data_IF_210214113524
#
_entry.id   IF_210214113524
#
_cell.length_a   1.000
_cell.length_b   1.000
_cell.length_c   1.000
_cell.angle_alpha   90.00
_cell.angle_beta   90.00
_cell.angle_gamma   90.00
#
_symmetry.space_group_name_H-M   'P 1'
#
loop_
_entity.id
_entity.type
_entity.pdbx_description
1 polymer ?
#
# COMPACT_ATOMS: atom_id res chain seq x y z
N UNK A 1 4.95 -14.07 -9.14
CA UNK A 1 3.46 -14.54 -10.13
C UNK A 1 2.57 -15.15 -10.15
N UNK A 2 1.52 -15.44 -10.28
CA UNK A 2 0.60 -16.54 -10.80
C UNK A 2 -0.58 -16.42 -12.02
N UNK A 3 -0.75 -18.11 -12.36
CA UNK A 3 -2.10 -18.30 -13.18
C UNK A 3 -2.90 -18.74 -12.06
N UNK A 4 -4.72 -18.18 -12.96
CA UNK A 4 -5.77 -18.70 -11.87
C UNK A 4 -5.66 -20.04 -12.29
N UNK A 5 -6.45 -21.00 -12.01
CA UNK A 5 -6.60 -22.37 -12.14
C UNK A 5 -7.38 -22.72 -13.24
N UNK A 6 -8.23 -22.03 -13.17
CA UNK A 6 -9.39 -21.78 -14.33
C UNK A 6 -8.83 -21.15 -15.76
N UNK A 7 -7.80 -20.32 -16.01
CA UNK A 7 -7.46 -19.78 -17.06
C UNK A 7 -6.23 -20.96 -17.28
N UNK A 8 -5.66 -21.33 -16.60
CA UNK A 8 -4.56 -22.71 -16.74
C UNK A 8 -5.02 -23.64 -17.75
N UNK A 9 -6.35 -24.52 -17.56
CA UNK A 9 -7.09 -24.77 -18.07
C UNK A 9 -7.48 -24.47 -19.33
N UNK A 10 -7.27 -23.51 -20.11
CA UNK A 10 -7.41 -23.49 -21.24
C UNK A 10 -5.99 -23.09 -22.03
N UNK A 11 -5.06 -23.43 -20.86
CA UNK A 11 -4.30 -23.38 -22.31
C UNK A 11 -3.63 -25.25 -22.71
N UNK A 12 -3.23 -24.94 -23.85
CA UNK A 12 -2.98 -26.42 -24.52
C UNK A 12 -1.40 -26.90 -23.89
N UNK A 13 -1.46 -28.21 -23.08
CA UNK A 13 -2.72 -29.29 -23.08
C UNK A 13 -2.94 -29.25 -22.24
N UNK A 14 -3.27 -28.68 -21.55
CA UNK A 14 -3.97 -28.70 -19.93
C UNK A 14 -5.07 -28.50 -20.13
N UNK A 15 -5.97 -27.76 -21.54
CA UNK A 15 -7.39 -27.89 -21.93
C UNK A 15 -8.31 -29.19 -21.92
N UNK A 16 -7.34 -30.67 -22.03
CA UNK A 16 -7.34 -31.83 -22.32
C UNK A 16 -7.28 -32.74 -20.79
N UNK A 17 -6.94 -31.77 -19.82
CA UNK A 17 -7.09 -32.15 -18.36
C UNK A 17 -8.55 -32.10 -18.14
N UNK A 18 -8.88 -33.18 -17.08
CA UNK A 18 -9.80 -33.04 -16.99
C UNK A 18 -10.34 -32.43 -14.95
N UNK A 19 -10.96 -31.70 -14.53
CA UNK A 19 -11.62 -31.56 -13.24
C UNK A 19 -12.23 -32.63 -12.87
N UNK A 20 -11.55 -33.57 -11.86
CA UNK A 20 -12.66 -34.31 -11.33
C UNK A 20 -13.65 -34.07 -10.24
N UNK A 21 -12.96 -33.26 -8.97
CA UNK A 21 -13.44 -32.97 -7.92
C UNK A 21 -12.53 -31.28 -7.69
N UNK A 22 -12.74 -31.14 -6.33
CA UNK A 22 -12.89 -29.40 -5.90
C UNK A 22 -12.96 -28.16 -6.88
N UNK A 23 -14.11 -28.74 -7.54
CA UNK A 23 -14.52 -27.32 -8.59
C UNK A 23 -14.32 -26.01 -8.26
N UNK A 24 -15.03 -26.05 -6.95
CA UNK A 24 -14.87 -24.35 -6.08
C UNK A 24 -13.55 -24.13 -5.98
N UNK A 25 -12.50 -24.95 -5.81
CA UNK A 25 -10.66 -24.21 -5.40
C UNK A 25 -10.31 -23.77 -7.02
N UNK A 26 -11.21 -23.43 -7.94
CA UNK A 26 -10.29 -23.08 -9.72
C UNK A 26 -9.90 -21.77 -9.74
N UNK A 27 -10.34 -20.80 -8.58
CA UNK A 27 -9.96 -19.63 -8.33
C UNK A 27 -8.60 -19.40 -8.01
N UNK A 28 -7.95 -21.12 -7.31
CA UNK A 28 -6.66 -20.83 -6.99
C UNK A 28 -5.63 -20.57 -7.75
N UNK A 29 -4.55 -19.78 -7.12
CA UNK A 29 -3.42 -19.20 -8.12
C UNK A 29 -2.56 -20.25 -8.07
N UNK A 30 -1.89 -20.37 -9.60
CA UNK A 30 -0.42 -21.50 -9.67
C UNK A 30 0.58 -20.61 -9.41
N UNK A 31 1.30 -20.80 -8.66
CA UNK A 31 2.77 -19.66 -8.74
C UNK A 31 3.98 -20.93 -9.74
N UNK A 32 4.06 -22.04 -9.62
CA UNK A 32 5.21 -22.89 -9.88
C UNK A 32 4.36 -23.96 -10.22
N UNK A 33 4.67 -24.75 -10.96
CA UNK A 33 4.26 -26.50 -11.14
C UNK A 33 5.44 -27.33 -10.94
N UNK A 34 5.34 -28.43 -10.17
CA UNK A 34 6.39 -29.32 -9.82
C UNK A 34 5.54 -30.88 -9.89
N UNK A 35 6.38 -31.80 -10.46
CA UNK A 35 6.12 -33.35 -10.64
C UNK A 35 6.70 -33.95 -9.22
N UNK A 36 6.57 -34.96 -8.97
CA UNK A 36 6.80 -36.25 -7.76
C UNK A 36 6.27 -37.27 -8.61
N UNK A 37 7.60 -38.24 -7.88
CA UNK A 37 7.09 -39.77 -7.87
C UNK A 37 7.95 -41.10 -6.75
N UNK A 38 8.57 -39.51 -5.85
CA UNK A 38 9.07 -40.31 -4.53
C UNK A 38 8.40 -39.56 -3.25
N UNK A 39 8.61 -40.73 -2.23
CA UNK A 39 7.73 -40.12 -1.09
C UNK A 39 7.99 -39.55 0.29
N UNK A 40 8.64 -38.45 -0.19
CA UNK A 40 9.60 -37.81 0.77
C UNK A 40 9.41 -36.11 -0.06
N UNK A 41 8.73 -35.95 -1.14
CA UNK A 41 9.09 -34.94 -1.73
C UNK A 41 8.06 -33.80 -0.80
N UNK A 42 6.96 -33.84 -0.15
CA UNK A 42 6.46 -33.00 0.39
C UNK A 42 6.28 -31.97 1.13
N UNK A 43 7.81 -31.86 1.74
CA UNK A 43 8.36 -30.92 2.40
C UNK A 43 8.96 -29.95 1.56
N UNK A 44 9.38 -30.00 0.15
CA UNK A 44 9.64 -29.30 -0.61
C UNK A 44 8.83 -28.49 -1.66
N UNK A 45 7.16 -28.46 -1.22
CA UNK A 45 6.31 -28.21 -1.84
C UNK A 45 5.89 -26.98 -1.02
N UNK A 46 5.74 -25.78 -2.25
CA UNK A 46 5.06 -24.43 -1.60
C UNK A 46 3.73 -24.11 -1.81
N UNK A 47 3.08 -23.55 -0.79
CA UNK A 47 1.79 -22.40 -1.45
C UNK A 47 1.95 -22.44 -3.06
N UNK A 48 1.19 -22.80 -3.77
CA UNK A 48 0.94 -22.16 -5.27
C UNK A 48 1.48 -22.89 -6.33
N UNK A 49 1.58 -24.32 -5.34
CA UNK A 49 2.54 -25.39 -6.83
C UNK A 49 0.79 -26.01 -7.10
N UNK A 50 1.02 -26.16 -8.10
CA UNK A 50 0.55 -27.24 -9.65
C UNK A 50 1.10 -28.41 -9.34
N UNK A 51 0.64 -29.68 -8.34
CA UNK A 51 1.81 -30.57 -8.48
C UNK A 51 0.94 -31.68 -9.84
N UNK A 52 1.86 -32.42 -10.24
CA UNK A 52 1.81 -33.38 -10.94
C UNK A 52 2.25 -34.90 -10.74
N UNK A 53 1.70 -36.31 -11.07
CA UNK A 53 2.39 -37.09 -10.46
C UNK A 53 1.73 -38.31 -11.51
N UNK A 54 2.23 -39.55 -11.87
CA UNK A 54 1.75 -40.75 -12.10
C UNK A 54 0.81 -41.57 -11.17
N UNK A 55 1.35 -41.25 -9.72
CA UNK A 55 0.25 -42.01 -8.65
C UNK A 55 0.70 -42.93 -8.23
N UNK A 56 1.98 -43.49 -8.48
CA UNK A 56 2.52 -45.25 -8.19
C UNK A 56 2.80 -44.80 -6.97
N UNK A 57 3.19 -43.97 -6.28
CA UNK A 57 3.73 -43.67 -4.79
C UNK A 57 2.24 -44.50 -3.76
N UNK A 58 1.37 -44.10 -4.35
CA UNK A 58 -0.24 -44.10 -3.64
C UNK A 58 -1.27 -45.09 -3.93
N UNK A 59 -0.82 -45.61 -5.04
CA UNK A 59 -1.89 -46.70 -6.47
C UNK A 59 -2.60 -47.49 -5.27
N UNK A 60 -2.15 -48.31 -4.01
CA UNK A 60 -2.02 -48.95 -3.33
C UNK A 60 -2.64 -48.94 -2.01
N UNK A 61 -2.64 -47.74 -1.75
CA UNK A 61 -2.97 -47.27 -0.53
C UNK A 61 -3.56 -45.89 -0.17
N UNK A 62 -5.01 -46.26 -0.17
CA UNK A 62 -6.03 -44.79 0.13
C UNK A 62 -5.94 -44.35 1.18
N UNK A 63 -5.11 -44.33 2.39
CA UNK A 63 -4.99 -43.92 3.34
C UNK A 63 -4.54 -42.61 3.07
N UNK A 64 -3.24 -43.13 2.58
CA UNK A 64 -2.22 -42.73 1.64
C UNK A 64 -2.67 -41.26 0.72
N UNK A 65 -3.44 -41.82 -0.07
CA UNK A 65 -4.16 -41.33 -0.93
C UNK A 65 -4.74 -39.80 -0.12
N UNK A 66 -5.82 -40.42 0.95
CA UNK A 66 -6.38 -39.01 1.57
C UNK A 66 -5.56 -38.30 2.26
N UNK A 67 -4.93 -38.57 2.32
CA UNK A 67 -4.00 -37.63 3.32
C UNK A 67 -3.13 -37.04 2.77
N UNK A 68 -2.64 -37.33 1.50
CA UNK A 68 -2.24 -36.90 0.43
C UNK A 68 -2.83 -35.41 0.17
N UNK A 69 -3.85 -35.38 -0.35
CA UNK A 69 -4.86 -34.85 -0.70
C UNK A 69 -5.01 -33.00 0.69
N UNK A 70 -5.18 -33.95 1.89
CA UNK A 70 -5.88 -33.02 2.82
C UNK A 70 -3.63 -32.19 2.81
N UNK A 71 -2.75 -32.61 2.96
CA UNK A 71 -1.41 -32.27 2.93
C UNK A 71 -0.84 -31.50 2.20
N UNK A 72 -1.69 -31.31 0.62
CA UNK A 72 -1.16 -30.46 -0.43
C UNK A 72 -2.31 -29.24 -0.16
N UNK A 73 -3.57 -29.30 0.23
CA UNK A 73 -4.73 -28.29 0.40
C UNK A 73 -4.08 -27.75 1.63
N UNK A 74 -3.91 -27.66 2.71
CA UNK A 74 -3.29 -27.33 3.66
C UNK A 74 -2.07 -26.36 3.67
N UNK A 75 -1.16 -27.29 2.85
CA UNK A 75 0.44 -26.19 2.62
C UNK A 75 -0.46 -24.77 1.00
N UNK A 76 -1.73 -25.52 0.75
CA UNK A 76 -1.96 -23.84 0.19
C UNK A 76 -1.39 -24.23 -1.25
N UNK A 77 -1.12 -25.77 -1.52
CA UNK A 77 -1.05 -26.09 -2.90
C UNK A 77 -2.13 -25.62 -4.33
N UNK A 78 -2.03 -25.33 -5.41
CA UNK A 78 -2.96 -24.86 -6.43
C UNK A 78 -3.72 -26.21 -6.55
N UNK A 79 -3.18 -27.48 -6.86
CA UNK A 79 -3.93 -28.00 -7.26
C UNK A 79 -3.19 -29.61 -7.73
N UNK A 80 -3.82 -30.59 -7.66
CA UNK A 80 -3.28 -31.81 -8.16
C UNK A 80 -3.36 -32.82 -9.57
N UNK A 81 -2.37 -32.47 -10.31
CA UNK A 81 -3.17 -33.41 -11.61
C UNK A 81 -2.13 -34.91 -11.40
N UNK A 82 -2.69 -36.11 -11.68
CA UNK A 82 -2.83 -37.77 -12.09
C UNK A 82 -2.76 -37.90 -13.36
N UNK A 83 -1.78 -38.43 -14.09
CA UNK A 83 -1.35 -39.18 -15.10
C UNK A 83 -2.82 -40.64 -14.98
N UNK A 84 -3.82 -40.46 -15.51
CA UNK A 84 -4.40 -42.24 -15.49
C UNK A 84 -4.22 -43.04 -16.79
N UNK A 85 -4.68 -44.21 -16.47
CA UNK A 85 -4.07 -45.29 -17.46
C UNK A 85 -2.56 -45.98 -17.60
N UNK A 86 -2.06 -45.69 -16.89
CA UNK A 86 -0.60 -45.61 -16.21
C UNK A 86 -0.41 -46.69 -15.07
N UNK A 87 -0.86 -45.78 -13.90
CA UNK A 87 -0.99 -47.23 -12.62
C UNK A 87 -2.35 -47.13 -11.98
N UNK A 88 -3.13 -46.00 -12.18
CA UNK A 88 -4.48 -46.11 -11.66
C UNK A 88 -5.29 -45.94 -13.34
N UNK A 89 -6.18 -46.79 -13.27
CA UNK A 89 -7.19 -46.93 -14.43
C UNK A 89 -7.95 -45.69 -14.38
N UNK A 90 -8.99 -45.64 -13.18
CA UNK A 90 -9.25 -44.13 -12.18
C UNK A 90 -9.12 -43.80 -11.03
N UNK A 91 -9.83 -42.44 -11.20
CA UNK A 91 -8.82 -41.89 -10.02
C UNK A 91 -9.93 -42.00 -8.66
N UNK A 92 -9.33 -42.50 -7.48
CA UNK A 92 -10.51 -43.60 -6.59
C UNK A 92 -11.49 -42.49 -5.87
N UNK A 93 -12.89 -42.49 -5.39
CA UNK A 93 -14.28 -42.07 -4.84
C UNK A 93 -13.35 -41.39 -3.58
N UNK A 94 -12.49 -42.23 -2.42
CA UNK A 94 -12.06 -41.32 -1.79
C UNK A 94 -11.57 -40.29 -2.04
N UNK A 95 -10.37 -40.30 -2.89
CA UNK A 95 -9.82 -38.94 -3.46
C UNK A 95 -10.57 -37.77 -3.95
N UNK A 96 -11.63 -37.93 -5.07
CA UNK A 96 -12.37 -37.52 -5.33
C UNK A 96 -13.39 -36.66 -4.04
N UNK A 97 -13.84 -37.31 -2.82
CA UNK A 97 -14.12 -36.75 -2.00
C UNK A 97 -13.63 -36.06 -0.96
N UNK A 98 -12.18 -36.28 -0.64
CA UNK A 98 -11.79 -35.14 -0.20
C UNK A 98 -11.11 -34.03 -1.00
N UNK A 99 -10.92 -34.02 -2.12
CA UNK A 99 -10.60 -32.76 -3.26
C UNK A 99 -12.20 -32.16 -2.68
N UNK A 100 -13.52 -32.34 -2.87
CA UNK A 100 -14.55 -31.50 -3.00
C UNK A 100 -14.63 -31.02 -1.11
N UNK A 101 -13.97 -31.91 -0.39
CA UNK A 101 -13.97 -31.42 1.00
C UNK A 101 -13.30 -30.17 1.18
N UNK A 102 -12.54 -30.36 0.47
CA UNK A 102 -11.24 -29.14 0.70
C UNK A 102 -10.94 -28.09 -0.51
N UNK A 103 -11.90 -28.16 -1.10
CA UNK A 103 -12.41 -27.24 -2.19
C UNK A 103 -11.00 -27.55 -3.25
N UNK A 104 -10.20 -28.44 -3.78
CA UNK A 104 -8.59 -28.52 -3.54
C UNK A 104 -8.60 -28.98 -5.05
N UNK A 105 -8.81 -28.58 -6.34
CA UNK A 105 -8.35 -28.87 -7.84
C UNK A 105 -7.72 -30.13 -8.09
N UNK A 106 -9.03 -31.42 -8.38
CA UNK A 106 -8.65 -32.63 -8.94
C UNK A 106 -8.22 -32.79 -10.20
N UNK A 107 -7.24 -32.98 -10.97
CA UNK A 107 -7.74 -33.08 -12.05
C UNK A 107 -6.99 -34.49 -13.10
N UNK A 108 -7.57 -35.05 -13.50
CA UNK A 108 -7.14 -36.40 -14.47
C UNK A 108 -6.69 -36.02 -15.39
N UNK A 109 -4.74 -36.28 -15.50
CA UNK A 109 -4.13 -36.06 -16.94
C UNK A 109 -4.23 -37.53 -18.09
N UNK A 110 -4.30 -37.73 -19.27
CA UNK A 110 -4.76 -38.29 -20.46
C UNK A 110 -3.24 -38.67 -20.43
N UNK A 111 -3.02 -40.60 -20.36
CA UNK A 111 -1.93 -41.48 -20.64
C UNK A 111 -1.12 -40.52 -21.75
N UNK A 112 -1.43 -39.84 -23.02
CA UNK A 112 -1.10 -39.60 -23.78
C UNK A 112 -0.38 -38.63 -24.18
N UNK A 113 -0.48 -37.81 -22.81
CA UNK A 113 0.03 -36.69 -22.24
C UNK A 113 1.05 -36.65 -21.24
N UNK A 114 2.51 -36.63 -21.73
CA UNK A 114 3.47 -36.62 -21.16
C UNK A 114 3.49 -35.32 -19.92
N UNK A 115 3.83 -35.20 -18.40
CA UNK A 115 4.32 -34.57 -17.42
C UNK A 115 5.13 -33.61 -18.19
N UNK A 116 6.00 -33.66 -18.86
CA UNK A 116 6.56 -32.33 -19.08
C UNK A 116 6.22 -31.64 -20.39
N UNK A 117 5.26 -32.32 -20.96
CA UNK A 117 4.13 -31.61 -22.32
C UNK A 117 3.32 -30.50 -21.18
N UNK A 118 3.13 -30.98 -20.15
CA UNK A 118 2.02 -30.16 -19.57
C UNK A 118 2.78 -29.08 -18.66
N UNK A 119 4.00 -29.62 -17.82
CA UNK A 119 4.57 -28.54 -17.26
C UNK A 119 5.11 -27.35 -17.99
N UNK A 120 6.05 -27.40 -19.08
CA UNK A 120 6.67 -26.84 -19.83
C UNK A 120 5.92 -25.26 -20.26
N UNK A 121 4.76 -25.66 -21.20
CA UNK A 121 3.76 -24.66 -21.68
C UNK A 121 2.71 -23.87 -20.13
N UNK A 122 2.72 -24.83 -19.12
CA UNK A 122 2.48 -23.74 -17.75
C UNK A 122 3.66 -22.68 -17.10
N UNK A 123 4.39 -23.71 -17.42
CA UNK A 123 6.10 -22.47 -16.70
C UNK A 123 6.47 -21.78 -17.63
N UNK A 124 6.18 -21.29 -18.99
CA UNK A 124 6.37 -20.71 -20.00
C UNK A 124 5.30 -19.36 -19.73
N UNK A 125 3.82 -19.97 -19.98
CA UNK A 125 3.12 -18.80 -19.44
C UNK A 125 2.96 -17.89 -17.86
N UNK A 126 3.90 -18.53 -17.32
CA UNK A 126 3.95 -18.12 -15.78
C UNK A 126 5.11 -17.23 -15.81
N UNK A 127 6.48 -17.59 -16.58
CA UNK A 127 7.67 -16.56 -17.28
C UNK A 127 7.15 -15.70 -17.88
N UNK A 128 6.38 -15.80 -19.03
CA UNK A 128 5.82 -14.62 -19.80
C UNK A 128 5.01 -13.58 -19.19
N UNK A 129 3.84 -14.08 -18.32
CA UNK A 129 3.14 -12.84 -17.31
C UNK A 129 4.09 -12.18 -16.54
N UNK A 130 5.88 -12.94 -15.92
CA UNK A 130 6.46 -12.63 -15.27
C UNK A 130 7.38 -11.61 -15.78
N UNK A 131 7.76 -11.69 -17.26
CA UNK A 131 8.69 -11.02 -18.43
C UNK A 131 7.57 -9.43 -18.49
N UNK A 132 6.34 -9.81 -18.97
CA UNK A 132 5.63 -8.88 -19.37
C UNK A 132 5.36 -7.76 -17.99
N UNK A 133 5.11 -7.85 -16.85
CA UNK A 133 4.86 -7.22 -15.71
C UNK A 133 5.98 -6.87 -15.68
N UNK A 134 7.41 -7.01 -16.11
CA UNK A 134 8.60 -6.86 -15.27
C UNK A 134 9.06 -5.47 -16.35
N UNK A 135 9.06 -5.79 -17.96
CA UNK A 135 8.42 -4.89 -19.17
C UNK A 135 7.54 -3.96 -18.93
N UNK A 136 6.21 -4.24 -18.38
CA UNK A 136 5.53 -2.81 -18.58
C UNK A 136 6.41 -2.14 -16.91
N UNK A 137 6.76 -2.76 -15.64
CA UNK A 137 7.55 -1.68 -14.49
C UNK A 137 8.45 -0.87 -15.61
N UNK A 138 9.49 -1.75 -16.69
CA UNK A 138 10.55 -0.81 -16.80
C UNK A 138 10.30 0.55 -17.69
N UNK A 139 9.19 0.66 -18.58
CA UNK A 139 8.84 1.11 -19.48
C UNK A 139 8.11 2.03 -18.61
N UNK A 140 7.46 1.94 -17.48
CA UNK A 140 6.91 2.78 -16.68
C UNK A 140 7.46 3.25 -15.79
N UNK A 141 8.81 2.90 -15.19
CA UNK A 141 10.22 3.40 -14.68
C UNK A 141 10.54 4.70 -15.50
N UNK A 142 11.13 3.89 -16.71
CA UNK A 142 11.94 4.88 -17.50
C UNK A 142 11.02 6.20 -17.96
N UNK A 143 9.91 6.05 -18.17
CA UNK A 143 9.14 7.45 -18.45
C UNK A 143 8.85 8.29 -17.40
N UNK A 144 8.38 7.86 -16.04
CA UNK A 144 7.94 8.44 -14.75
C UNK A 144 9.15 8.69 -14.27
N UNK A 145 10.10 8.03 -14.10
CA UNK A 145 12.01 8.85 -14.20
C UNK A 145 12.07 10.41 -14.72
N UNK A 146 12.03 10.13 -16.16
CA UNK A 146 11.72 11.25 -16.84
C UNK A 146 11.02 12.42 -16.58
N UNK A 147 9.40 12.12 -16.07
CA UNK A 147 8.70 13.24 -15.96
C UNK A 147 8.72 13.89 -14.44
N UNK A 148 8.74 12.63 -13.47
CA UNK A 148 9.49 13.03 -12.15
C UNK A 148 10.79 13.95 -11.97
N UNK A 149 11.49 13.34 -12.71
CA UNK A 149 12.36 14.19 -13.08
C UNK A 149 12.90 16.01 -12.93
N UNK A 150 11.60 15.96 -14.11
CA UNK A 150 11.28 17.72 -15.12
C UNK A 150 12.36 17.42 -16.43
N UNK A 151 12.30 16.23 -16.57
CA UNK A 151 13.76 15.98 -17.81
C UNK A 151 12.53 16.40 -18.83
N UNK A 152 11.13 16.08 -18.78
CA UNK A 152 10.13 16.07 -19.88
C UNK A 152 9.30 17.31 -19.82
N UNK A 153 9.38 18.31 -20.48
CA UNK A 153 8.92 19.73 -20.56
C UNK A 153 7.99 19.83 -21.49
N UNK A 154 7.47 19.40 -22.78
CA UNK A 154 6.62 19.73 -23.72
C UNK A 154 5.83 18.61 -23.49
N UNK A 155 4.61 19.09 -23.20
CA UNK A 155 2.97 18.98 -22.96
C UNK A 155 2.61 17.86 -23.96
N UNK A 156 2.81 17.70 -25.10
CA UNK A 156 2.52 16.70 -26.08
C UNK A 156 3.55 15.21 -26.57
N UNK A 157 4.81 15.70 -26.02
CA UNK A 157 6.06 14.57 -26.25
C UNK A 157 5.35 14.01 -24.57
N UNK A 158 4.95 14.20 -23.71
CA UNK A 158 4.63 13.97 -22.12
C UNK A 158 3.38 13.12 -23.01
N UNK A 159 2.33 13.85 -23.01
CA UNK A 159 0.85 13.20 -23.58
C UNK A 159 1.24 12.09 -24.59
N UNK A 160 1.79 12.11 -25.93
CA UNK A 160 2.21 11.31 -26.54
C UNK A 160 2.51 9.81 -26.22
N UNK A 161 3.99 10.07 -25.51
CA UNK A 161 4.24 9.16 -25.03
C UNK A 161 3.98 8.52 -23.76
N UNK A 162 3.39 9.21 -22.88
CA UNK A 162 2.47 8.65 -21.55
C UNK A 162 1.27 7.80 -22.10
N UNK A 163 0.45 7.80 -22.94
CA UNK A 163 -0.84 7.29 -23.37
C UNK A 163 0.00 6.08 -23.42
N UNK A 164 0.85 5.70 -24.28
CA UNK A 164 1.35 3.97 -24.33
C UNK A 164 1.12 3.30 -22.96
N UNK A 165 1.65 4.23 -22.11
CA UNK A 165 2.03 3.04 -20.66
C UNK A 165 0.17 3.28 -19.95
N UNK A 166 -0.55 4.27 -20.20
CA UNK A 166 -1.83 4.92 -19.51
C UNK A 166 -1.68 5.80 -18.98
N UNK A 167 -0.88 6.90 -19.43
CA UNK A 167 -1.15 8.33 -18.79
C UNK A 167 -2.32 8.79 -19.23
N UNK A 168 -3.27 9.59 -18.72
CA UNK A 168 -4.95 10.11 -19.41
C UNK A 168 -4.78 11.48 -19.27
N UNK A 169 -5.05 12.00 -20.44
CA UNK A 169 -5.74 13.64 -20.75
C UNK A 169 -6.73 14.01 -20.23
N UNK A 170 -7.04 14.96 -19.82
CA UNK A 170 -8.13 15.66 -18.66
C UNK A 170 -8.21 15.00 -17.88
N UNK A 171 -7.54 14.42 -17.21
CA UNK A 171 -7.62 14.20 -16.01
C UNK A 171 -6.95 15.01 -14.69
N UNK A 172 -7.28 14.62 -13.85
CA UNK A 172 -6.06 15.24 -12.30
C UNK A 172 -5.57 14.18 -12.15
N UNK A 173 -4.31 14.47 -11.68
CA UNK A 173 -2.94 14.16 -11.42
C UNK A 173 -2.67 14.02 -9.75
N UNK A 174 -2.12 12.99 -8.99
CA UNK A 174 -1.73 12.71 -7.77
C UNK A 174 -0.81 12.36 -7.72
N UNK A 175 0.30 12.53 -7.07
CA UNK A 175 1.57 11.31 -6.55
C UNK A 175 1.27 10.68 -5.36
N UNK A 176 1.60 9.45 -5.07
CA UNK A 176 1.77 8.90 -3.73
C UNK A 176 2.91 8.57 -3.93
N UNK A 177 3.76 8.77 -2.86
CA UNK A 177 5.31 8.19 -3.20
C UNK A 177 4.95 7.11 -1.60
N UNK A 178 5.78 6.02 -1.62
CA UNK A 178 5.98 5.26 -0.36
C UNK A 178 7.05 5.34 0.07
N UNK A 179 7.58 4.49 1.64
CA UNK A 179 8.78 4.67 1.80
C UNK A 179 8.50 2.77 2.28
N UNK A 180 10.15 2.54 2.50
CA UNK A 180 9.83 1.12 3.25
C UNK A 180 11.32 0.49 3.57
N UNK A 181 11.16 0.33 5.29
CA UNK A 181 12.27 -0.14 5.95
C UNK A 181 12.88 -1.36 5.14
N UNK A 182 14.08 -0.57 4.39
CA UNK A 182 14.77 -1.60 3.32
C UNK A 182 15.08 -3.50 3.33
N UNK A 183 14.29 -4.08 4.28
CA UNK A 183 13.91 -5.16 4.36
C UNK A 183 13.35 -6.23 3.27
N UNK A 184 12.40 -5.40 2.62
CA UNK A 184 11.16 -6.25 1.89
C UNK A 184 10.59 -4.64 0.73
N UNK A 185 10.88 -4.89 -0.27
CA UNK A 185 10.60 -3.90 -1.11
C UNK A 185 10.35 -5.07 -2.69
N UNK A 186 9.41 -5.81 -2.39
CA UNK A 186 8.69 -6.47 -3.87
C UNK A 186 8.40 -5.51 -4.55
N UNK A 187 8.71 -5.30 -5.64
CA UNK A 187 7.96 -4.30 -6.67
C UNK A 187 6.83 -4.86 -7.23
N UNK A 188 6.96 -6.10 -7.31
CA UNK A 188 5.78 -7.23 -7.66
C UNK A 188 4.34 -6.74 -6.95
N UNK A 189 4.98 -6.95 -5.22
CA UNK A 189 3.19 -7.01 -5.14
C UNK A 189 2.84 -5.68 -4.73
N UNK A 190 3.85 -4.45 -5.01
CA UNK A 190 3.20 -3.12 -4.67
C UNK A 190 2.72 -3.05 -6.17
N UNK A 191 2.75 -3.09 -7.36
CA UNK A 191 1.87 -3.09 -8.70
C UNK A 191 0.77 -4.02 -8.51
N UNK A 192 0.89 -5.19 -8.23
CA UNK A 192 -0.50 -6.17 -7.98
C UNK A 192 -1.48 -5.06 -7.31
N UNK A 193 -0.46 -5.20 -5.80
CA UNK A 193 -1.92 -4.44 -5.07
C UNK A 193 -2.59 -2.86 -5.31
N UNK A 194 -1.48 -2.41 -5.72
CA UNK A 194 -1.95 -1.25 -6.50
C UNK A 194 -3.00 -1.55 -7.57
N UNK A 195 -2.89 -2.04 -8.61
CA UNK A 195 -4.37 -2.23 -9.34
C UNK A 195 -5.45 -2.85 -9.13
N UNK A 196 -5.50 -3.78 -7.81
CA UNK A 196 -6.48 -4.44 -6.91
C UNK A 196 -7.32 -3.20 -6.56
N UNK A 197 -6.87 -1.90 -5.63
CA UNK A 197 -7.14 -1.36 -5.09
C UNK A 197 -7.66 -0.18 -5.57
N UNK A 198 -6.99 -0.09 -7.17
CA UNK A 198 -7.43 0.54 -7.89
C UNK A 198 -8.83 0.66 -9.22
N UNK A 199 -8.85 -0.90 -9.30
CA UNK A 199 -10.24 -1.78 -9.88
C UNK A 199 -11.08 -1.58 -8.98
N UNK A 200 -11.19 -1.72 -7.60
CA UNK A 200 -12.24 -1.72 -6.66
C UNK A 200 -12.84 -0.27 -6.30
N UNK A 201 -11.19 0.96 -6.28
CA UNK A 201 -12.14 2.09 -5.94
C UNK A 201 -12.65 3.32 -7.39
N UNK A 202 -12.60 2.14 -8.94
CA UNK A 202 -12.79 2.63 -10.21
C UNK A 202 -11.75 4.01 -10.55
N UNK A 203 -10.45 3.74 -9.88
CA UNK A 203 -9.63 4.91 -10.46
C UNK A 203 -8.34 4.22 -11.16
N UNK A 204 -7.78 4.95 -12.24
CA UNK A 204 -6.74 4.89 -13.32
C UNK A 204 -5.48 5.01 -12.29
N UNK A 205 -4.33 4.16 -12.01
CA UNK A 205 -3.38 4.40 -11.53
C UNK A 205 -2.12 3.61 -12.82
N UNK A 206 -0.55 5.02 -12.47
CA UNK A 206 0.41 4.34 -13.46
C UNK A 206 1.28 3.98 -12.00
N UNK A 207 2.18 2.57 -11.92
CA UNK A 207 3.35 2.51 -10.70
C UNK A 207 4.81 2.14 -11.39
N UNK A 208 5.28 2.64 -10.52
CA UNK A 208 6.92 2.93 -10.90
C UNK A 208 7.35 2.75 -9.36
N UNK A 209 8.77 2.19 -9.48
CA UNK A 209 9.70 1.19 -8.55
C UNK A 209 11.01 2.69 -8.12
N UNK A 210 10.55 3.91 -8.62
CA UNK A 210 11.35 4.77 -8.19
C UNK A 210 11.56 4.77 -6.59
N UNK A 211 12.70 4.71 -6.26
CA UNK A 211 12.96 5.06 -4.99
C UNK A 211 12.09 3.83 -4.63
N UNK A 212 11.23 3.37 -3.14
CA UNK A 212 10.49 2.60 -2.52
C UNK A 212 9.51 2.58 -3.50
N UNK A 213 9.02 2.86 -4.31
CA UNK A 213 7.54 3.24 -4.86
C UNK A 213 6.95 4.35 -5.31
N UNK A 214 6.50 4.51 -6.37
CA UNK A 214 5.62 6.07 -6.69
C UNK A 214 4.21 5.13 -7.44
N UNK A 215 3.35 5.92 -7.00
CA UNK A 215 1.89 5.50 -7.92
C UNK A 215 1.92 7.04 -7.91
N UNK A 216 1.55 7.13 -9.35
CA UNK A 216 0.36 8.50 -10.34
C UNK A 216 -1.01 8.03 -9.97
N UNK A 217 -1.70 8.36 -8.97
CA UNK A 217 -3.38 8.35 -9.26
C UNK A 217 -3.94 9.33 -10.22
N UNK A 218 -4.89 8.88 -11.14
CA UNK A 218 -5.50 9.75 -12.18
C UNK A 218 -6.76 9.93 -12.18
N UNK A 219 -7.65 10.48 -11.93
CA UNK A 219 -9.12 10.81 -11.75
C UNK A 219 -9.66 11.44 -13.09
N UNK A 220 -11.06 11.50 -13.69
CA UNK A 220 -11.45 12.47 -14.79
C UNK A 220 -11.70 14.07 -14.18
N UNK A 221 -11.15 15.28 -14.49
CA UNK A 221 -11.52 16.23 -14.08
C UNK A 221 -13.07 16.95 -13.16
N UNK A 222 -14.31 15.78 -13.55
CA UNK A 222 -15.38 16.20 -13.22
C UNK A 222 -16.15 15.34 -12.04
N UNK A 223 -15.08 14.80 -11.30
CA UNK A 223 -15.48 13.47 -10.11
C UNK A 223 -16.27 14.78 -8.60
N UNK A 224 -17.32 14.18 -8.72
CA UNK A 224 -18.04 14.45 -7.38
C UNK A 224 -16.77 14.55 -6.03
N UNK A 225 -15.99 13.58 -5.77
CA UNK A 225 -14.97 13.19 -4.69
C UNK A 225 -13.48 13.96 -5.11
N UNK A 226 -13.14 15.08 -4.64
CA UNK A 226 -12.14 15.53 -4.64
C UNK A 226 -10.60 14.04 -4.76
N UNK A 227 -9.73 14.70 -5.83
CA UNK A 227 -8.95 13.41 -6.02
C UNK A 227 -8.03 13.67 -4.82
N UNK A 228 -7.93 14.82 -3.83
CA UNK A 228 -7.15 13.99 -2.66
C UNK A 228 -7.77 13.42 -1.62
N UNK A 229 -8.84 13.18 -1.58
CA UNK A 229 -9.69 12.30 -0.72
C UNK A 229 -9.74 11.01 -1.04
N UNK A 230 -9.74 10.85 -2.48
CA UNK A 230 -9.83 9.41 -3.26
C UNK A 230 -8.24 8.80 -3.29
N UNK A 231 -7.14 9.49 -3.49
CA UNK A 231 -5.70 9.26 -2.60
C UNK A 231 -5.75 9.13 -0.65
N UNK A 232 -6.09 9.61 -0.23
CA UNK A 232 -6.28 9.57 1.44
C UNK A 232 -6.73 7.92 1.59
N UNK A 233 -7.85 7.99 0.49
CA UNK A 233 -8.44 6.34 1.13
C UNK A 233 -8.08 5.26 0.28
N UNK A 234 -7.35 5.88 -1.26
CA UNK A 234 -6.24 4.90 -1.87
C UNK A 234 -4.83 4.46 -0.55
N UNK A 235 -4.43 5.67 0.09
CA UNK A 235 -3.26 5.26 0.71
C UNK A 235 -3.51 4.53 2.05
N UNK A 236 -4.63 4.60 2.44
CA UNK A 236 -5.19 3.62 3.58
C UNK A 236 -5.50 2.16 3.41
N UNK A 237 -6.11 1.51 2.09
CA UNK A 237 -6.20 0.29 1.80
C UNK A 237 -4.95 -0.41 1.41
N UNK A 238 -4.02 0.86 0.53
CA UNK A 238 -2.76 0.31 0.60
C UNK A 238 -1.81 -0.24 1.93
N UNK A 239 -2.37 0.87 2.87
CA UNK A 239 -1.39 0.49 4.29
C UNK A 239 -2.06 -0.51 5.03
N UNK A 240 -2.90 -0.65 4.93
CA UNK A 240 -3.85 -2.07 5.28
C UNK A 240 -3.81 -3.38 5.08
N UNK A 241 -3.76 -2.97 3.45
CA UNK A 241 -3.14 -4.41 2.88
C UNK A 241 -1.44 -4.97 3.17
N UNK A 242 -0.90 -3.33 3.52
CA UNK A 242 0.46 -3.97 3.80
C UNK A 242 0.82 -4.48 4.91
N UNK A 243 0.14 -4.37 5.90
CA UNK A 243 -0.41 -4.54 7.65
C UNK A 243 -0.87 -6.08 7.18
N UNK A 244 -1.91 -6.90 6.44
CA UNK A 244 -2.14 -7.91 6.31
C UNK A 244 -0.90 -8.88 5.43
N UNK A 245 0.09 -8.45 5.01
CA UNK A 245 0.86 -9.63 4.39
C UNK A 245 1.66 -9.84 5.67
N UNK A 246 2.51 -10.64 5.41
CA UNK A 246 3.36 -11.46 6.41
C UNK A 246 4.90 -10.50 6.63
N UNK A 247 4.83 -9.14 5.99
CA UNK A 247 6.02 -8.28 6.48
C UNK A 247 5.45 -7.35 7.83
N UNK A 248 6.75 -7.54 8.54
CA UNK A 248 7.16 -6.49 9.65
C UNK A 248 7.88 -5.39 9.30
N UNK A 249 7.69 -4.98 8.15
CA UNK A 249 9.18 -3.53 7.72
C UNK A 249 7.29 -2.68 7.63
N UNK A 250 8.02 -1.69 8.20
CA UNK A 250 7.28 -0.15 8.60
C UNK A 250 7.16 0.42 6.67
N UNK A 251 5.95 0.81 6.36
CA UNK A 251 5.72 1.47 5.47
C UNK A 251 5.00 2.83 5.64
N UNK A 252 5.49 3.95 5.07
CA UNK A 252 4.64 5.27 5.28
C UNK A 252 4.45 5.87 3.79
N UNK A 253 3.87 6.31 3.70
CA UNK A 253 2.94 6.90 2.46
C UNK A 253 2.81 8.41 2.31
N UNK A 254 3.42 8.74 1.90
CA UNK A 254 3.36 10.70 1.71
C UNK A 254 2.50 10.86 0.23
N UNK A 255 1.49 11.77 0.13
CA UNK A 255 0.77 11.93 -0.67
C UNK A 255 1.17 13.79 -1.31
N UNK A 256 1.21 13.83 -2.47
CA UNK A 256 1.23 15.11 -3.12
C UNK A 256 -0.18 16.14 -2.94
N UNK A 257 0.05 17.15 -3.33
CA UNK A 257 -1.36 18.04 -4.00
C UNK A 257 -1.78 17.72 -5.59
N UNK A 258 -2.98 17.43 -5.70
CA UNK A 258 -3.47 17.61 -7.37
C UNK A 258 -3.02 18.60 -7.89
N UNK A 259 -2.82 18.25 -9.29
CA UNK A 259 -2.76 18.43 -10.86
C UNK A 259 -3.33 18.68 -11.69
N UNK A 260 -3.61 19.37 -12.44
CA UNK A 260 -4.55 19.27 -13.82
C UNK A 260 -4.41 19.26 -14.93
N UNK A 261 -3.09 19.49 -14.90
CA UNK A 261 -1.47 19.84 -16.17
C UNK A 261 -0.52 18.70 -16.20
N UNK A 262 -0.29 17.52 -17.18
CA UNK A 262 0.99 16.70 -16.96
C UNK A 262 1.88 17.50 -16.71
N UNK A 263 2.19 18.92 -16.83
CA UNK A 263 3.35 19.14 -16.37
C UNK A 263 3.76 19.65 -14.97
N UNK A 264 2.64 19.67 -13.88
CA UNK A 264 2.73 19.50 -12.71
C UNK A 264 2.94 18.19 -12.01
N UNK A 265 3.09 17.53 -12.16
CA UNK A 265 3.20 15.76 -11.87
C UNK A 265 4.34 15.70 -11.13
N UNK A 266 5.46 16.45 -11.67
CA UNK A 266 6.88 16.24 -10.67
C UNK A 266 6.64 17.34 -9.85
N UNK A 267 5.65 18.26 -9.85
CA UNK A 267 5.36 19.23 -8.36
C UNK A 267 4.79 18.12 -7.40
N UNK A 268 3.93 17.49 -7.74
CA UNK A 268 3.24 16.56 -6.72
C UNK A 268 4.03 15.83 -5.77
N UNK A 269 5.00 14.86 -7.10
CA UNK A 269 5.69 13.92 -6.95
C UNK A 269 6.96 14.33 -5.49
N UNK A 270 7.23 16.01 -5.97
CA UNK A 270 8.55 16.64 -5.43
C UNK A 270 7.70 16.58 -3.44
N UNK A 271 6.73 17.10 -3.58
CA UNK A 271 5.77 17.26 -2.41
C UNK A 271 5.74 16.17 -1.64
N UNK A 272 5.28 14.89 -2.13
CA UNK A 272 4.89 13.66 -1.58
C UNK A 272 6.60 13.20 -1.11
N UNK A 273 7.61 13.48 -1.84
CA UNK A 273 8.23 13.08 -1.14
C UNK A 273 9.16 14.01 -0.26
N UNK A 274 8.96 15.08 -0.33
CA UNK A 274 9.47 16.28 0.71
C UNK A 274 8.32 16.05 2.33
N UNK A 275 7.18 15.44 2.32
CA UNK A 275 6.49 15.27 3.55
C UNK A 275 6.96 13.90 3.93
N UNK A 276 7.31 12.69 3.49
CA UNK A 276 8.22 11.57 3.85
C UNK A 276 9.34 12.32 4.54
N UNK A 277 10.66 12.80 3.67
CA UNK A 277 11.56 13.43 4.58
C UNK A 277 11.39 13.80 5.65
N UNK A 278 10.61 15.32 5.90
CA UNK A 278 10.21 15.28 6.94
C UNK A 278 9.58 14.57 7.95
N UNK A 279 8.72 14.27 7.89
CA UNK A 279 8.07 12.58 8.88
C UNK A 279 8.90 11.94 9.53
N UNK A 280 10.03 11.66 9.17
CA UNK A 280 11.07 10.74 9.58
C UNK A 280 12.23 11.86 10.47
N UNK A 281 12.22 13.34 10.29
CA UNK A 281 12.97 13.82 10.78
C UNK A 281 12.76 14.39 12.05
N UNK A 282 11.29 14.56 12.23
CA UNK A 282 10.57 15.39 13.39
C UNK A 282 9.71 14.31 14.28
N UNK A 283 10.38 12.77 14.60
CA UNK A 283 9.82 11.36 15.05
C UNK A 283 8.41 11.71 15.67
N UNK A 284 7.72 12.23 14.87
CA UNK A 284 6.36 12.36 15.72
C UNK A 284 6.04 11.31 16.31
N UNK A 285 5.50 11.10 17.14
CA UNK A 285 4.95 9.93 18.15
C UNK A 285 3.38 9.61 17.69
N UNK A 286 2.82 9.85 16.81
CA UNK A 286 1.81 10.12 16.12
C UNK A 286 1.86 8.53 15.05
N UNK A 287 0.76 7.79 15.25
CA UNK A 287 0.14 6.65 14.62
C UNK A 287 -0.18 6.84 13.09
N UNK A 288 0.25 8.15 12.27
CA UNK A 288 0.20 8.03 11.03
C UNK A 288 0.94 7.54 10.14
N UNK A 289 0.94 6.48 9.80
CA UNK A 289 2.04 6.20 8.58
C UNK A 289 1.73 6.70 7.14
N UNK A 290 0.83 7.96 7.06
CA UNK A 290 0.41 8.49 6.18
C UNK A 290 0.49 9.93 5.95
N UNK A 291 0.67 10.86 5.50
CA UNK A 291 0.95 12.21 5.52
C UNK A 291 0.66 12.66 4.26
N UNK A 292 0.04 13.91 3.70
CA UNK A 292 -0.40 14.34 3.28
C UNK A 292 0.30 16.14 3.60
N UNK A 293 0.46 16.68 2.08
CA UNK A 293 1.45 17.67 1.82
C UNK A 293 1.09 18.94 2.39
N UNK A 294 -0.39 18.95 2.07
CA UNK A 294 -1.47 20.16 2.73
C UNK A 294 -1.52 20.17 4.25
N UNK A 295 -1.06 18.98 4.97
CA UNK A 295 -1.80 19.22 6.27
C UNK A 295 0.07 19.64 6.81
N UNK A 296 0.93 19.33 5.65
CA UNK A 296 2.62 19.62 6.22
C UNK A 296 3.46 20.80 5.81
N UNK A 297 2.71 21.19 4.63
CA UNK A 297 3.36 21.95 3.76
C UNK A 297 3.66 23.55 4.62
N UNK A 298 2.93 23.89 5.80
CA UNK A 298 3.39 24.99 6.44
C UNK A 298 5.26 24.81 7.27
N UNK A 299 4.87 23.50 8.04
CA UNK A 299 6.57 22.75 8.16
C UNK A 299 7.04 23.12 7.44
N UNK A 300 7.06 22.58 5.75
CA UNK A 300 7.81 22.43 5.10
C UNK A 300 8.47 23.88 4.91
N UNK A 301 7.69 24.87 4.86
CA UNK A 301 7.88 26.16 4.21
C UNK A 301 8.48 27.06 5.33
N UNK A 302 8.86 26.70 6.81
CA UNK A 302 9.41 27.36 8.10
C UNK A 302 10.99 26.64 7.88
N UNK A 303 11.01 25.14 7.37
CA UNK A 303 12.48 24.34 7.58
C UNK A 303 13.27 25.30 6.46
N UNK A 304 13.20 26.23 5.72
CA UNK A 304 13.92 27.01 4.83
C UNK A 304 14.51 28.38 5.53
N UNK A 305 13.48 28.70 6.98
CA UNK A 305 14.52 29.51 7.63
C UNK A 305 15.57 28.77 8.67
N UNK A 306 16.42 29.70 8.84
CA UNK A 306 17.38 29.42 9.87
C UNK A 306 16.85 28.85 11.06
N UNK A 307 16.91 27.77 11.82
CA UNK A 307 16.69 27.14 12.99
C UNK A 307 16.40 28.30 14.32
N UNK A 308 17.47 29.01 13.93
CA UNK A 308 17.61 30.43 15.19
C UNK A 308 16.59 31.23 15.03
N UNK A 309 16.38 31.45 14.15
CA UNK A 309 15.19 32.87 13.77
C UNK A 309 13.73 32.27 14.01
N UNK A 310 13.58 31.00 14.01
CA UNK A 310 12.57 30.15 14.37
C UNK A 310 12.59 30.29 15.69
N UNK A 311 13.65 29.82 16.67
CA UNK A 311 13.87 29.27 18.50
C UNK A 311 13.41 31.25 18.56
N UNK A 312 14.17 31.88 18.08
CA UNK A 312 13.82 33.56 18.74
C UNK A 312 12.45 34.17 18.30
N UNK A 313 11.40 33.65 17.15
CA UNK A 313 10.52 33.47 17.11
C UNK A 313 9.42 32.84 18.37
N UNK A 314 9.47 31.31 18.79
CA UNK A 314 8.80 30.84 19.81
C UNK A 314 9.68 31.64 21.08
N UNK A 315 10.91 31.92 21.36
CA UNK A 315 11.21 32.63 22.61
C UNK A 315 10.64 34.06 22.84
N UNK A 316 10.31 34.80 21.91
CA UNK A 316 9.67 36.21 21.90
C UNK A 316 8.27 36.00 22.23
N UNK A 317 7.46 35.25 21.54
CA UNK A 317 6.30 35.10 21.79
C UNK A 317 5.43 34.35 22.99
N UNK A 318 6.17 32.84 22.67
CA UNK A 318 5.98 32.17 24.13
C UNK A 318 6.42 32.10 25.01
N UNK A 319 8.55 32.08 25.34
CA UNK A 319 9.58 31.84 26.23
C UNK A 319 8.73 32.70 27.64
N UNK A 320 8.12 33.37 28.09
CA UNK A 320 7.78 33.67 29.73
C UNK A 320 6.39 32.96 29.56
N UNK A 321 5.47 32.30 29.06
CA UNK A 321 4.44 31.96 29.02
C UNK A 321 4.81 30.56 28.95
N UNK A 322 6.29 29.84 28.81
CA UNK A 322 6.52 28.33 28.57
C UNK A 322 6.67 28.45 29.84
N UNK A 323 8.35 29.66 30.43
CA UNK A 323 8.41 29.46 32.02
C UNK A 323 7.68 28.94 33.06
N UNK A 324 6.36 29.99 32.92
CA UNK A 324 5.23 30.11 33.70
C UNK A 324 4.79 28.63 34.21
N UNK A 325 4.45 27.87 32.87
CA UNK A 325 3.22 27.20 32.95
C UNK A 325 4.19 25.86 33.10
N UNK A 326 5.41 25.97 33.03
CA UNK A 326 6.72 24.55 34.08
C UNK A 326 6.49 24.71 35.38
N UNK A 327 6.44 26.73 36.20
CA UNK A 327 5.98 26.77 37.35
C UNK A 327 4.84 26.31 38.05
N UNK A 328 4.25 26.24 36.99
CA UNK A 328 2.73 26.48 37.57
C UNK A 328 1.68 25.62 36.58
N UNK A 329 1.67 24.17 37.36
CA UNK A 329 0.82 23.09 37.19
C UNK A 329 0.93 22.52 35.30
N UNK A 330 1.90 22.99 34.41
CA UNK A 330 1.95 22.72 33.18
C UNK A 330 0.73 22.50 32.09
N UNK A 331 -0.69 23.28 32.52
CA UNK A 331 -1.47 22.92 31.54
C UNK A 331 -1.89 24.70 31.00
N UNK A 332 -1.34 25.87 30.87
CA UNK A 332 -1.62 26.90 30.30
C UNK A 332 -1.25 26.84 28.68
N UNK A 333 -0.37 25.89 28.60
CA UNK A 333 0.41 26.35 26.64
C UNK A 333 -0.67 24.72 26.40
N UNK A 334 -0.96 23.72 26.93
CA UNK A 334 -1.72 22.78 26.60
C UNK A 334 -3.42 23.16 26.17
N UNK A 335 -3.76 24.17 27.43
CA UNK A 335 -5.24 24.78 27.27
C UNK A 335 -5.65 26.16 25.91
N UNK A 336 -3.98 26.64 25.71
CA UNK A 336 -3.87 27.47 24.53
C UNK A 336 -3.73 26.95 23.19
N UNK A 337 -3.07 25.99 23.04
CA UNK A 337 -3.00 25.26 21.85
C UNK A 337 -4.37 24.20 21.48
N UNK A 338 -4.75 24.13 22.57
CA UNK A 338 -6.22 23.16 22.49
C UNK A 338 -7.22 24.66 22.23
N UNK A 339 -7.46 25.37 22.46
CA UNK A 339 -8.49 26.58 22.46
C UNK A 339 -8.41 27.08 20.83
N UNK A 340 -7.02 27.42 20.40
CA UNK A 340 -6.58 27.74 19.10
C UNK A 340 -7.56 26.69 18.18
N UNK A 341 -6.67 25.35 18.02
CA UNK A 341 -7.09 24.13 17.41
C UNK A 341 -8.61 24.12 17.49
N UNK A 342 -9.56 24.44 18.26
CA UNK A 342 -10.65 24.59 18.31
C UNK A 342 -11.42 25.84 17.91
N UNK A 343 -10.97 27.11 17.07
CA UNK A 343 -11.12 28.04 16.46
C UNK A 343 -11.47 28.94 17.76
N UNK A 344 -11.03 28.68 18.25
CA UNK A 344 -11.50 29.98 19.84
C UNK A 344 -12.31 29.76 20.13
N UNK A 345 -13.14 28.54 20.41
CA UNK A 345 -14.51 27.74 21.38
C UNK A 345 -14.19 27.35 22.83
N UNK A 346 -14.65 28.57 23.81
CA UNK A 346 -14.13 27.71 24.85
C UNK A 346 -14.96 26.42 25.35
N UNK A 347 -16.43 26.05 24.75
CA UNK A 347 -16.95 25.13 25.27
C UNK A 347 -16.03 23.74 23.84
N UNK A 348 -15.71 23.78 23.43
CA UNK A 348 -15.68 22.79 22.00
C UNK A 348 -13.29 22.42 22.85
N UNK A 349 -12.94 23.43 23.54
CA UNK A 349 -11.61 23.03 24.46
C UNK A 349 -11.82 22.58 25.68
N UNK A 350 -12.76 22.67 26.33
CA UNK A 350 -13.17 22.14 27.56
C UNK A 350 -13.67 21.25 27.68
N UNK A 351 -14.57 20.98 26.29
CA UNK A 351 -14.37 19.11 25.46
C UNK A 351 -13.56 18.04 25.35
N UNK A 352 -12.84 18.62 24.52
CA UNK A 352 -11.11 18.39 24.33
C UNK A 352 -10.29 17.70 25.19
N UNK A 353 -10.40 18.83 26.42
CA UNK A 353 -9.53 18.65 27.29
C UNK A 353 -10.23 18.10 28.63
N UNK A 354 -11.33 17.75 28.52
CA UNK A 354 -11.94 16.94 29.85
C UNK A 354 -12.26 17.60 30.43
N UNK A 355 -12.16 19.06 30.57
CA UNK A 355 -12.21 20.02 31.92
C UNK A 355 -13.70 21.15 32.07
N UNK A 356 -14.32 21.10 32.78
CA UNK A 356 -15.27 22.34 33.21
C UNK A 356 -15.21 23.58 32.13
N UNK A 357 -15.58 24.17 31.40
CA UNK A 357 -15.84 25.36 30.71
C UNK A 357 -15.41 26.61 31.57
N UNK A 358 -15.10 26.68 32.56
CA UNK A 358 -15.13 27.97 33.78
C UNK A 358 -13.31 27.63 33.77
N UNK A 359 -12.92 26.61 34.24
CA UNK A 359 -11.24 26.17 34.27
C UNK A 359 -11.23 26.98 32.67
N UNK A 360 -11.36 26.41 31.41
CA UNK A 360 -10.63 27.06 30.51
C UNK A 360 -10.70 28.53 30.75
N UNK A 361 -12.03 29.16 30.66
CA UNK A 361 -12.01 30.65 31.07
C UNK A 361 -10.96 31.25 31.74
N UNK A 362 -11.07 30.09 33.03
CA UNK A 362 -9.85 30.65 34.34
C UNK A 362 -8.54 30.55 33.68
N UNK A 363 -8.13 29.42 33.24
CA UNK A 363 -6.88 29.15 32.24
C UNK A 363 -6.50 30.94 30.91
N UNK A 364 -7.21 30.74 30.23
CA UNK A 364 -7.47 31.57 29.46
C UNK A 364 -7.44 33.23 29.69
N UNK A 365 -7.79 33.47 30.93
CA UNK A 365 -7.75 34.54 31.44
C UNK A 365 -6.41 34.61 32.34
N UNK A 366 -5.81 33.57 33.15
CA UNK A 366 -4.76 33.88 33.64
C UNK A 366 -3.56 34.01 32.36
N UNK A 367 -3.65 33.52 31.47
CA UNK A 367 -2.87 33.15 30.17
C UNK A 367 -2.73 35.12 29.53
N UNK A 368 -3.60 35.77 29.81
CA UNK A 368 -3.50 37.31 29.36
C UNK A 368 -2.58 37.92 30.58
N UNK A 369 -2.50 37.45 31.67
CA UNK A 369 -0.92 38.08 31.85
C UNK A 369 0.58 37.93 31.75
N UNK A 370 0.53 37.41 30.76
CA UNK A 370 1.80 36.39 30.31
C UNK A 370 2.05 36.41 28.94
N UNK A 371 0.91 36.81 28.56
CA UNK A 371 0.91 37.10 26.68
C UNK A 371 1.14 38.60 26.45
N UNK A 372 1.62 38.85 25.46
CA UNK A 372 1.58 40.13 24.89
C UNK A 372 0.56 40.52 24.05
N UNK A 373 -0.32 39.36 23.44
CA UNK A 373 -1.30 39.77 22.46
C UNK A 373 -2.50 38.89 23.08
N UNK A 374 -3.60 39.90 22.50
CA UNK A 374 -4.82 39.84 22.69
C UNK A 374 -5.21 38.57 22.07
N UNK A 375 -6.38 38.05 22.48
CA UNK A 375 -7.05 36.56 22.48
C UNK A 375 -7.96 37.10 21.50
N UNK A 376 -8.75 38.07 21.72
CA UNK A 376 -9.55 39.12 20.64
C UNK A 376 -9.37 39.61 19.35
N UNK A 377 -7.89 39.74 18.86
CA UNK A 377 -7.45 40.36 17.83
C UNK A 377 -6.91 39.61 16.96
N UNK A 378 -7.28 39.25 15.61
CA UNK A 378 -6.97 37.81 14.85
C UNK A 378 -5.41 37.82 14.50
N UNK A 379 -4.88 39.18 14.53
CA UNK A 379 -3.31 39.05 13.77
C UNK A 379 -2.56 38.17 15.13
N UNK A 380 -3.30 38.45 16.46
CA UNK A 380 -2.87 37.92 17.94
C UNK A 380 -2.80 36.46 17.98
N UNK A 381 -3.71 36.41 17.47
CA UNK A 381 -3.91 34.70 17.69
C UNK A 381 -3.54 33.76 16.34
N UNK A 382 -2.87 34.97 15.19
CA UNK A 382 -2.16 34.19 14.54
C UNK A 382 -0.31 33.92 15.26
N UNK A 383 -0.18 35.26 15.24
CA UNK A 383 1.33 35.02 16.32
C UNK A 383 1.27 34.04 17.13
N UNK A 384 0.29 33.92 17.97
CA UNK A 384 0.59 32.63 18.89
C UNK A 384 -0.04 31.23 18.38
N UNK A 385 -0.77 31.24 17.67
CA UNK A 385 -0.74 29.90 16.58
C UNK A 385 0.27 29.69 15.82
N UNK A 386 0.80 30.29 15.15
CA UNK A 386 2.42 30.06 14.39
C UNK A 386 3.30 29.90 15.71
N UNK A 387 3.21 30.66 16.87
CA UNK A 387 4.96 30.44 17.91
C UNK A 387 4.53 28.87 18.44
N UNK A 388 3.06 28.11 18.50
CA UNK A 388 2.92 26.91 19.20
C UNK A 388 3.34 25.88 17.68
N UNK A 389 3.19 26.32 17.26
CA UNK A 389 3.74 25.37 15.45
C UNK A 389 4.70 25.22 15.43
N UNK A 390 5.50 26.38 15.32
CA UNK A 390 7.38 26.42 15.10
C UNK A 390 7.49 25.74 16.77
N UNK A 391 7.35 26.04 17.85
CA UNK A 391 8.03 25.32 18.75
C UNK A 391 7.43 23.61 18.54
N UNK A 392 6.70 23.02 17.76
CA UNK A 392 6.94 21.47 17.52
C UNK A 392 7.57 21.28 16.06
N UNK A 393 8.43 22.01 15.85
CA UNK A 393 9.15 21.74 14.61
C UNK A 393 10.49 21.93 15.40
N UNK A 394 10.82 23.11 16.16
CA UNK A 394 12.35 23.02 16.68
C UNK A 394 12.50 22.23 18.00
N UNK A 395 11.45 21.82 18.55
CA UNK A 395 11.15 20.59 20.24
C UNK A 395 10.17 19.39 19.84
N UNK A 396 10.58 18.54 18.70
CA UNK A 396 9.69 17.36 18.91
C UNK A 396 9.33 16.64 20.16
N UNK A 397 8.48 16.78 20.48
CA UNK A 397 7.70 15.81 21.63
C UNK A 397 8.32 14.20 21.70
N UNK A 398 9.17 13.87 22.05
CA UNK A 398 9.64 12.29 22.28
C UNK A 398 8.46 11.65 22.89
#
# INVERSE_FOLDING_TARGET
>A
MSLMMLEALRISPLDRCKVVAGQKGLSRRICSVNSFDAPDVLPWLKQGDLVVTTGYVFKNDEKTQVELIRKLAKRGCAGLGIQINRFLLDLPKAMRQIADECDFPLLEIPYDLSLTDLLLPLLREIVTKQEELDQRLDKNDHFLTKLLSDELRDENIILSTGSEIGLLPHHQYICICLKVDSQYSDPVWLEQRTHEIAKEMNVCVLVSKIDDGVILLQAPLQEQISLACLAEQFGKQLWERWKESDEKAKIQIGIGEPCDDVKQISRSYQEAKEVLKLSEQMKMSQSKDIYHYSDWSPFILFQQLPHEQLRNYVIRTLGELLKVDQEHDGHLIETLETYLNCGSQISETARRLGIHRNTVTFRLNRLKNWIHEDLANGDHLFRLQLAIYLRRLIEPKD
#
